data_IF_627420105912
#
_entry.id   IF_627420105912
#
_cell.length_a   1.000
_cell.length_b   1.000
_cell.length_c   1.000
_cell.angle_alpha   90.00
_cell.angle_beta   90.00
_cell.angle_gamma   90.00
#
_symmetry.space_group_name_H-M   'P 1'
#
loop_
_entity.id
_entity.type
_entity.pdbx_description
1 polymer ?
#
# COMPACT_ATOMS: atom_id res chain seq x y z
N UNK A 1 18.37 20.69 -10.65
CA UNK A 1 16.97 21.36 -10.91
C UNK A 1 16.77 22.10 -10.44
N UNK A 2 16.28 23.29 -10.75
CA UNK A 2 16.30 24.22 -10.21
C UNK A 2 14.29 25.19 -9.63
N UNK A 3 14.17 24.19 -8.36
CA UNK A 3 12.74 24.69 -7.75
C UNK A 3 12.79 25.87 -7.40
N UNK A 4 11.82 26.92 -7.87
CA UNK A 4 11.64 27.98 -8.02
C UNK A 4 10.34 28.76 -7.32
N UNK A 5 9.25 27.51 -7.49
CA UNK A 5 8.57 28.24 -6.88
C UNK A 5 7.16 27.00 -6.71
N UNK A 6 6.52 27.09 -5.36
CA UNK A 6 5.76 25.22 -5.77
C UNK A 6 4.80 25.64 -4.29
N UNK A 7 4.07 24.43 -3.93
CA UNK A 7 3.70 24.22 -2.69
C UNK A 7 3.80 22.75 -2.36
N UNK A 8 4.00 22.16 -0.24
CA UNK A 8 3.61 20.75 -0.39
C UNK A 8 2.61 20.81 0.57
N UNK A 9 2.05 19.73 -0.20
CA UNK A 9 0.62 19.54 0.83
C UNK A 9 1.14 18.41 1.69
N UNK A 10 0.54 18.61 3.16
CA UNK A 10 0.95 17.36 4.11
C UNK A 10 -0.59 17.02 4.50
N UNK A 11 -0.21 15.58 4.15
CA UNK A 11 -1.33 14.23 4.45
C UNK A 11 -1.53 14.10 6.31
N UNK A 12 -2.24 13.93 6.77
CA UNK A 12 -2.73 13.97 8.52
C UNK A 12 -2.78 12.64 8.23
N UNK A 13 -1.98 11.80 8.68
CA UNK A 13 -1.86 10.35 9.02
C UNK A 13 -2.55 9.60 10.14
N UNK A 14 -3.26 8.79 10.17
CA UNK A 14 -3.98 8.19 10.86
C UNK A 14 -2.80 7.38 12.20
N UNK A 15 -1.58 7.24 11.90
CA UNK A 15 -0.40 6.94 12.17
C UNK A 15 0.77 7.38 12.61
N UNK A 16 1.46 7.78 13.72
CA UNK A 16 2.60 8.00 13.60
C UNK A 16 3.41 7.58 12.83
N UNK A 17 3.56 6.52 12.39
CA UNK A 17 4.77 6.00 11.44
C UNK A 17 4.35 6.20 10.02
N UNK A 18 3.28 6.77 10.02
CA UNK A 18 2.99 6.92 8.43
C UNK A 18 2.65 8.05 8.05
N UNK A 19 4.03 8.84 7.42
CA UNK A 19 3.64 10.73 7.42
C UNK A 19 3.60 10.57 5.77
N UNK A 20 2.98 11.69 5.37
CA UNK A 20 2.78 11.82 3.82
C UNK A 20 2.58 13.08 3.46
N UNK A 21 3.65 13.81 2.72
CA UNK A 21 3.71 14.64 1.72
C UNK A 21 3.66 14.79 -0.19
N UNK A 22 3.04 15.53 -0.64
CA UNK A 22 3.09 15.72 -1.90
C UNK A 22 4.20 17.24 -2.57
N UNK A 23 4.74 17.20 -2.83
CA UNK A 23 5.29 18.83 -3.56
C UNK A 23 4.77 19.05 -4.74
N UNK A 24 4.08 20.07 -5.01
CA UNK A 24 3.86 20.26 -6.04
C UNK A 24 4.86 21.56 -6.75
N UNK A 25 5.61 21.52 -7.57
CA UNK A 25 6.97 22.38 -8.20
C UNK A 25 6.08 23.11 -9.53
N UNK A 26 6.01 24.15 -9.63
CA UNK A 26 5.90 24.92 -10.59
C UNK A 26 6.48 24.51 -12.14
N UNK A 27 6.01 24.71 -13.45
CA UNK A 27 6.71 25.12 -14.37
C UNK A 27 7.47 25.91 -14.39
N UNK A 28 8.84 25.96 -15.14
CA UNK A 28 10.05 26.89 -15.71
C UNK A 28 8.91 28.19 -15.92
N UNK A 29 9.19 29.29 -15.41
CA UNK A 29 9.27 30.44 -15.56
C UNK A 29 7.88 30.79 -15.03
N UNK A 30 7.40 30.56 -14.05
CA UNK A 30 6.62 31.01 -12.87
C UNK A 30 6.93 31.66 -11.38
N UNK A 31 7.03 32.35 -11.45
CA UNK A 31 7.30 33.28 -10.07
C UNK A 31 6.29 32.29 -8.84
N UNK A 32 6.62 32.24 -7.53
CA UNK A 32 6.09 32.18 -6.11
C UNK A 32 4.62 32.92 -6.23
N UNK A 33 4.73 34.24 -6.73
CA UNK A 33 3.61 35.71 -7.25
C UNK A 33 2.67 35.13 -7.46
N UNK A 34 3.04 34.23 -8.78
CA UNK A 34 1.94 33.48 -9.80
C UNK A 34 1.48 32.01 -9.48
N UNK A 35 2.38 31.58 -8.75
CA UNK A 35 1.54 30.77 -7.80
C UNK A 35 0.73 30.64 -6.84
N UNK A 36 1.04 32.10 -6.40
CA UNK A 36 0.12 32.36 -5.20
C UNK A 36 -1.27 32.65 -5.73
N UNK A 37 -1.13 33.36 -6.87
CA UNK A 37 -2.69 33.47 -7.48
C UNK A 37 -3.50 32.20 -8.04
N UNK A 38 -2.92 31.33 -8.51
CA UNK A 38 -3.23 29.93 -9.40
C UNK A 38 -3.95 29.32 -7.77
N UNK A 39 -3.20 29.36 -6.32
CA UNK A 39 -3.13 28.85 -5.37
C UNK A 39 -4.83 29.49 -5.07
N UNK A 40 -4.80 30.60 -5.17
CA UNK A 40 -6.00 31.47 -4.23
C UNK A 40 -7.35 31.04 -5.10
N UNK A 41 -7.20 31.08 -6.53
CA UNK A 41 -7.82 30.54 -7.36
C UNK A 41 -8.49 28.63 -7.62
N UNK A 42 -7.55 28.23 -7.47
CA UNK A 42 -7.77 26.19 -7.58
C UNK A 42 -7.23 25.57 -6.13
N UNK A 43 -6.79 26.52 -5.40
CA UNK A 43 -6.34 25.98 -3.67
C UNK A 43 -7.15 24.82 -3.39
N UNK A 44 -8.48 24.98 -3.55
CA UNK A 44 -9.75 23.82 -2.96
C UNK A 44 -9.27 22.71 -3.56
N UNK A 45 -9.50 22.59 -5.54
CA UNK A 45 -9.86 21.40 -5.88
C UNK A 45 -7.93 20.95 -6.18
N UNK A 46 -7.24 22.09 -5.99
CA UNK A 46 -5.56 21.13 -6.05
C UNK A 46 -5.80 20.12 -4.89
N UNK A 47 -5.71 20.50 -3.60
CA UNK A 47 -5.59 19.99 -2.16
C UNK A 47 -6.64 18.62 -2.50
N UNK A 48 -7.78 18.72 -2.93
CA UNK A 48 -8.96 17.66 -3.12
C UNK A 48 -7.96 16.36 -3.53
N UNK A 49 -7.74 16.91 -5.18
CA UNK A 49 -6.92 15.78 -5.97
C UNK A 49 -5.72 14.92 -5.32
N UNK A 50 -5.23 16.37 -4.48
CA UNK A 50 -4.05 15.54 -3.38
C UNK A 50 -4.51 14.25 -2.60
N UNK A 51 -5.69 15.01 -2.15
CA UNK A 51 -5.90 14.09 -1.05
C UNK A 51 -6.54 13.10 -1.95
N UNK A 52 -7.60 12.87 -2.73
CA UNK A 52 -7.76 11.86 -3.48
C UNK A 52 -7.10 10.79 -4.17
N UNK A 53 -5.65 11.23 -4.50
CA UNK A 53 -4.54 10.73 -5.16
C UNK A 53 -3.55 9.61 -3.83
N UNK A 54 -3.54 10.42 -2.89
CA UNK A 54 -2.69 10.33 -1.92
C UNK A 54 -3.71 8.98 -1.27
N UNK A 55 -4.79 8.73 -0.89
CA UNK A 55 -5.75 7.81 -0.90
C UNK A 55 -5.31 6.55 -1.33
N UNK A 56 -5.35 6.40 -3.07
CA UNK A 56 -5.23 5.74 -3.90
C UNK A 56 -3.81 5.27 -3.66
N UNK A 57 -2.70 6.06 -3.65
CA UNK A 57 -1.45 5.83 -3.49
C UNK A 57 -1.08 4.83 -2.03
N UNK A 58 -2.07 5.21 -1.17
CA UNK A 58 -1.77 4.33 -0.04
C UNK A 58 -2.46 3.03 -0.33
N UNK A 59 -3.31 2.70 -1.03
CA UNK A 59 -4.20 1.34 -1.49
C UNK A 59 -3.76 0.47 -2.37
N UNK A 60 -2.25 1.35 -3.42
CA UNK A 60 -1.62 0.32 -4.26
C UNK A 60 -0.96 -0.70 -3.31
N UNK A 61 -0.63 -2.05 -3.77
CA UNK A 61 0.44 -2.85 -3.71
C UNK A 61 1.75 -2.29 -3.57
N UNK A 62 2.31 -2.10 -2.18
CA UNK A 62 3.70 -2.00 -2.10
C UNK A 62 4.96 -3.32 -1.85
N UNK A 63 5.93 -3.30 -2.29
CA UNK A 63 6.66 -4.47 -2.02
C UNK A 63 7.87 -3.76 -2.30
N UNK A 64 9.06 -3.90 -1.69
CA UNK A 64 10.41 -4.28 -1.77
C UNK A 64 11.05 -5.63 -1.76
N UNK A 65 9.99 -6.66 -1.34
CA UNK A 65 10.07 -8.13 -1.37
C UNK A 65 9.33 -8.63 -2.42
N UNK A 66 9.79 -9.82 -2.62
CA UNK A 66 9.04 -10.52 -3.46
C UNK A 66 7.68 -10.54 -3.25
N UNK A 67 6.63 -10.47 -4.75
CA UNK A 67 5.40 -10.60 -4.35
C UNK A 67 5.06 -11.72 -4.10
N UNK A 68 3.92 -11.74 -3.51
CA UNK A 68 3.28 -12.89 -2.86
C UNK A 68 2.47 -13.45 -3.93
N UNK A 69 2.79 -15.09 -4.51
CA UNK A 69 1.53 -15.68 -5.45
C UNK A 69 0.49 -16.09 -5.08
N UNK A 70 -0.73 -16.06 -6.14
CA UNK A 70 -2.34 -16.01 -5.64
C UNK A 70 -2.47 -16.91 -4.65
N UNK A 71 -1.78 -17.88 -4.67
CA UNK A 71 -1.81 -19.20 -3.72
C UNK A 71 -1.22 -18.66 -2.29
N UNK A 72 -0.72 -18.30 -2.08
CA UNK A 72 0.03 -17.92 -1.12
C UNK A 72 -0.42 -16.78 -0.55
N UNK A 73 -1.24 -16.06 -1.18
CA UNK A 73 -1.95 -15.11 -0.90
C UNK A 73 -3.53 -15.25 -0.49
N UNK A 74 -3.93 -16.33 -1.06
CA UNK A 74 -4.97 -17.01 -0.90
C UNK A 74 -5.04 -17.58 0.89
N UNK A 75 -4.19 -18.15 0.66
CA UNK A 75 -3.64 -19.25 2.00
C UNK A 75 -3.49 -18.10 3.22
N UNK A 76 -2.70 -16.67 2.97
CA UNK A 76 -3.11 -16.28 4.43
C UNK A 76 -4.08 -15.35 4.42
N UNK A 77 -4.53 -14.99 3.38
CA UNK A 77 -6.01 -14.20 3.63
C UNK A 77 -6.98 -15.38 4.78
N UNK A 78 -6.94 -16.57 4.16
CA UNK A 78 -7.54 -17.78 5.44
C UNK A 78 -7.58 -17.65 7.01
N UNK A 79 -5.84 -17.48 6.56
CA UNK A 79 -5.33 -17.19 8.10
C UNK A 79 -5.58 -16.28 9.06
N UNK A 80 -5.82 -14.62 8.32
CA UNK A 80 -6.22 -13.75 8.46
C UNK A 80 -7.68 -13.89 8.90
N UNK A 81 -8.85 -14.66 8.41
CA UNK A 81 -9.76 -15.01 8.40
C UNK A 81 -10.24 -16.06 9.65
N UNK A 82 -9.32 -15.88 10.43
CA UNK A 82 -9.24 -17.27 11.75
C UNK A 82 -9.46 -19.12 11.46
N UNK A 83 -8.85 -19.18 10.21
CA UNK A 83 -8.95 -20.36 9.74
C UNK A 83 -7.70 -21.17 10.14
N UNK A 84 -7.88 -22.51 10.28
CA UNK A 84 -6.62 -23.63 10.91
C UNK A 84 -5.81 -23.96 9.09
N UNK A 85 -4.86 -24.48 9.29
CA UNK A 85 -4.49 -25.52 8.32
C UNK A 85 -4.95 -26.19 7.61
N UNK A 86 -5.93 -27.39 8.77
CA UNK A 86 -7.08 -28.08 8.07
C UNK A 86 -8.29 -27.49 7.41
N UNK A 87 -8.86 -26.61 8.03
CA UNK A 87 -10.16 -25.64 7.17
C UNK A 87 -9.54 -25.43 5.93
N UNK A 88 -8.33 -24.67 5.99
CA UNK A 88 -7.97 -23.86 4.73
C UNK A 88 -7.49 -25.47 3.61
N UNK A 89 -7.03 -26.52 3.85
CA UNK A 89 -6.98 -27.59 3.22
C UNK A 89 -8.22 -27.76 2.20
N UNK A 90 -8.92 -27.81 3.18
CA UNK A 90 -10.67 -28.50 3.12
C UNK A 90 -10.94 -27.31 1.86
N UNK A 91 -11.14 -26.30 2.35
CA UNK A 91 -11.74 -25.16 1.61
C UNK A 91 -10.94 -25.27 0.81
N UNK A 92 -9.75 -25.18 -0.11
CA UNK A 92 -9.32 -24.70 -0.97
C UNK A 92 -8.85 -26.34 -1.73
N UNK A 93 -9.02 -27.49 -1.35
CA UNK A 93 -9.34 -28.84 -2.06
C UNK A 93 -7.16 -29.02 -1.99
N UNK A 94 -6.89 -29.01 -1.36
CA UNK A 94 -5.01 -28.98 -0.61
C UNK A 94 -5.04 -29.58 0.53
N UNK A 95 -3.88 -30.80 0.28
CA UNK A 95 -3.36 -31.23 1.66
C UNK A 95 -2.98 -30.36 2.56
N UNK A 96 -2.73 -30.33 4.21
CA UNK A 96 -2.47 -29.99 4.86
C UNK A 96 -0.66 -29.79 4.73
N UNK A 97 -0.11 -30.05 4.29
CA UNK A 97 1.11 -30.04 4.03
C UNK A 97 1.47 -29.19 2.86
N UNK A 98 0.70 -28.97 1.26
CA UNK A 98 0.36 -28.27 0.49
C UNK A 98 0.22 -26.59 1.59
N UNK A 99 -0.75 -26.43 1.97
CA UNK A 99 -1.66 -25.22 2.80
C UNK A 99 0.02 -25.11 4.00
N UNK A 100 0.60 -26.13 4.37
CA UNK A 100 1.82 -25.20 4.72
C UNK A 100 3.21 -25.12 4.51
N UNK A 101 3.35 -25.78 3.21
CA UNK A 101 3.83 -25.34 2.08
C UNK A 101 3.69 -23.73 1.76
N UNK A 102 2.48 -23.29 1.20
CA UNK A 102 2.12 -22.21 0.83
C UNK A 102 2.68 -21.07 2.10
N UNK A 103 2.53 -21.08 3.24
CA UNK A 103 2.81 -20.57 4.36
C UNK A 103 4.09 -20.36 4.42
N UNK A 104 4.37 -21.21 4.40
CA UNK A 104 6.73 -21.17 4.80
C UNK A 104 7.37 -20.18 3.54
N UNK A 105 6.76 -20.62 1.83
CA UNK A 105 7.57 -19.57 0.79
C UNK A 105 6.80 -18.26 1.36
N UNK A 106 5.66 -18.14 1.35
CA UNK A 106 4.93 -16.58 2.01
C UNK A 106 5.78 -15.91 2.79
N UNK A 107 6.17 -16.66 3.90
CA UNK A 107 6.95 -15.82 5.10
C UNK A 107 8.66 -15.60 4.35
N UNK A 108 9.05 -16.59 4.03
CA UNK A 108 10.38 -16.66 3.03
C UNK A 108 10.50 -15.31 2.06
N UNK A 109 9.26 -15.36 1.71
CA UNK A 109 8.80 -14.27 0.48
C UNK A 109 8.62 -12.40 1.15
N UNK A 110 8.35 -12.67 1.96
CA UNK A 110 8.50 -11.28 3.17
C UNK A 110 9.00 -11.17 3.93
N UNK A 111 10.20 -11.90 3.70
CA UNK A 111 11.31 -11.92 4.93
C UNK A 111 11.13 -11.92 6.65
N UNK A 112 10.12 -12.96 7.01
CA UNK A 112 9.88 -12.81 8.19
C UNK A 112 9.78 -14.29 8.79
N UNK A 113 9.47 -14.71 10.31
CA UNK A 113 9.47 -15.83 10.98
C UNK A 113 8.04 -16.47 11.11
N UNK A 114 7.35 -15.76 11.42
CA UNK A 114 5.90 -16.47 11.72
C UNK A 114 4.69 -16.04 10.84
N UNK A 115 3.99 -16.91 10.80
CA UNK A 115 2.67 -16.52 9.85
C UNK A 115 1.98 -15.32 10.17
N UNK A 116 2.00 -15.02 11.94
CA UNK A 116 1.28 -13.84 11.84
C UNK A 116 2.08 -12.27 11.24
N UNK A 117 3.53 -12.42 11.38
CA UNK A 117 3.97 -11.53 10.64
C UNK A 117 3.79 -11.31 9.29
N UNK A 118 3.72 -12.75 8.90
CA UNK A 118 3.48 -12.58 7.31
C UNK A 118 2.19 -12.32 7.34
N UNK A 119 0.78 -12.13 7.88
CA UNK A 119 -0.17 -11.50 7.75
C UNK A 119 -0.41 -10.33 7.71
N UNK A 120 0.44 -9.94 8.86
CA UNK A 120 0.30 -8.17 9.41
C UNK A 120 1.44 -7.63 8.29
N UNK A 121 2.76 -8.09 7.33
CA UNK A 121 2.98 -7.28 6.70
C UNK A 121 2.50 -7.45 5.47
N UNK A 122 1.47 -8.47 4.80
CA UNK A 122 0.73 -8.54 3.44
C UNK A 122 -0.27 -7.83 4.06
N UNK A 123 -0.96 -7.65 4.71
CA UNK A 123 -1.75 -6.27 4.82
C UNK A 123 -1.26 -5.11 4.88
N UNK A 124 0.31 -4.74 5.38
CA UNK A 124 0.52 -3.83 5.54
C UNK A 124 0.95 -2.81 4.17
N UNK A 125 1.36 -3.69 3.86
CA UNK A 125 2.35 -3.47 1.98
C UNK A 125 0.67 -4.02 0.80
N UNK A 126 -0.53 -3.80 1.41
CA UNK A 126 -1.49 -3.83 0.49
C UNK A 126 -1.46 -5.26 -0.28
N UNK A 127 -0.74 -6.53 0.08
CA UNK A 127 -0.47 -7.48 -0.65
C UNK A 127 -1.40 -8.50 -0.25
N UNK A 128 -2.36 -8.45 0.34
CA UNK A 128 -3.68 -9.07 0.42
C UNK A 128 -5.16 -8.09 0.26
N UNK A 129 -6.19 -8.99 -0.56
CA UNK A 129 -7.18 -8.55 -0.94
C UNK A 129 -7.19 -7.71 -2.18
N UNK A 130 -6.03 -8.42 -3.02
CA UNK A 130 -6.03 -7.82 -4.39
C UNK A 130 -6.98 -7.99 -4.96
N UNK A 131 -7.64 -7.21 -5.78
CA UNK A 131 -8.67 -7.33 -6.81
C UNK A 131 -7.88 -8.04 -8.05
N UNK A 132 -7.88 -9.44 -8.73
CA UNK A 132 -7.13 -9.57 -9.61
C UNK A 132 -8.11 -9.10 -10.56
N UNK A 133 -7.52 -8.05 -12.26
CA UNK A 133 -8.46 -7.88 -12.96
C UNK A 133 -7.80 -8.51 -14.26
#
# INVERSE_FOLDING_TARGET
>A
MDVVAGYTISFSSISARTKGAIALTARKGLSQADVDRIWAEHGREIVLINNVSYLKLMTLPYSHARPLTKRQREVLEWVGDGKTTQDIAQIMGLTAATVEKHLRLARDNLDVDTTAQAVLKAAFFNQMFVIDT
#
